data_IF_987878135502
#
_entry.id   IF_987878135502
#
_cell.length_a   1.000
_cell.length_b   1.000
_cell.length_c   1.000
_cell.angle_alpha   90.00
_cell.angle_beta   90.00
_cell.angle_gamma   90.00
#
_symmetry.space_group_name_H-M   'P 1'
#
loop_
_entity.id
_entity.type
_entity.pdbx_description
1 polymer ?
#
# COMPACT_ATOMS: atom_id res chain seq x y z
N UNK A 1 -15.15 -35.54 -15.83
CA UNK A 1 -13.48 -35.83 -15.97
C UNK A 1 -12.59 -34.60 -15.19
N UNK A 2 -12.28 -35.06 -14.04
CA UNK A 2 -12.73 -34.02 -12.90
C UNK A 2 -12.17 -33.48 -12.30
N UNK A 3 -11.98 -32.17 -11.45
CA UNK A 3 -11.23 -31.00 -10.54
C UNK A 3 -12.70 -30.50 -9.62
N UNK A 4 -12.69 -31.28 -8.57
CA UNK A 4 -12.61 -31.81 -7.34
C UNK A 4 -11.45 -31.82 -6.29
N UNK A 5 -10.66 -31.71 -5.14
CA UNK A 5 -11.14 -30.26 -4.46
C UNK A 5 -9.85 -29.62 -4.62
N UNK A 6 -10.09 -27.90 -4.94
CA UNK A 6 -10.49 -27.08 -4.44
C UNK A 6 -9.85 -26.44 -2.61
N UNK A 7 -9.63 -25.18 -2.55
CA UNK A 7 -9.14 -24.79 -1.56
C UNK A 7 -7.79 -23.66 -1.87
N UNK A 8 -7.40 -22.57 -1.43
CA UNK A 8 -8.38 -21.43 -1.82
C UNK A 8 -8.67 -21.24 -2.42
N UNK A 9 -10.07 -20.46 -2.53
CA UNK A 9 -10.61 -20.00 -3.48
C UNK A 9 -10.71 -18.25 -3.63
N UNK A 10 -10.14 -18.06 -4.77
CA UNK A 10 -9.84 -16.63 -4.95
C UNK A 10 -11.60 -15.70 -4.62
N UNK A 11 -11.44 -14.85 -4.57
CA UNK A 11 -12.98 -14.06 -4.52
C UNK A 11 -12.92 -13.39 -5.65
N UNK A 12 -13.72 -13.12 -6.39
CA UNK A 12 -14.52 -12.39 -7.75
C UNK A 12 -13.63 -11.06 -7.61
N UNK A 13 -13.39 -10.48 -6.48
CA UNK A 13 -13.18 -9.08 -6.31
C UNK A 13 -12.30 -8.81 -4.53
N UNK A 14 -10.88 -7.91 -4.79
CA UNK A 14 -10.84 -7.52 -3.69
C UNK A 14 -10.02 -5.69 -3.93
N UNK A 15 -9.94 -4.67 -3.19
CA UNK A 15 -8.79 -3.78 -2.87
C UNK A 15 -8.29 -3.42 -1.81
N UNK A 16 -8.21 -1.84 -1.23
CA UNK A 16 -7.90 -1.77 -0.02
C UNK A 16 -7.81 -0.05 0.47
N UNK A 17 -8.16 1.31 1.53
CA UNK A 17 -9.07 0.74 2.28
C UNK A 17 -10.80 1.29 2.14
N UNK A 18 -11.67 2.06 2.79
CA UNK A 18 -12.70 1.88 2.51
C UNK A 18 -13.82 3.26 2.32
N UNK A 19 -14.04 3.87 1.48
CA UNK A 19 -14.84 4.95 0.67
C UNK A 19 -16.14 4.65 0.18
N UNK A 20 -17.25 5.34 -0.68
CA UNK A 20 -18.47 5.41 -0.80
C UNK A 20 -18.63 4.45 -2.41
N UNK A 21 -17.68 4.51 -3.00
CA UNK A 21 -17.69 3.61 -4.40
C UNK A 21 -17.42 2.15 -3.80
N UNK A 22 -16.18 1.42 -2.66
CA UNK A 22 -16.08 0.66 -2.87
C UNK A 22 -17.25 -0.16 -1.79
N UNK A 23 -17.81 0.37 -1.21
CA UNK A 23 -19.44 0.17 -0.53
C UNK A 23 -19.97 -0.33 -1.75
N UNK A 24 -20.17 0.61 -2.72
CA UNK A 24 -21.30 0.50 -3.95
C UNK A 24 -20.68 -1.29 -4.92
N UNK A 25 -19.72 -0.93 -4.91
CA UNK A 25 -18.93 -2.19 -5.85
C UNK A 25 -19.24 -3.47 -4.99
N UNK A 26 -18.75 -3.41 -3.54
CA UNK A 26 -18.84 -4.34 -3.11
C UNK A 26 -20.54 -5.00 -2.56
N UNK A 27 -21.33 -4.32 -2.78
CA UNK A 27 -22.46 -4.11 -2.75
C UNK A 27 -23.42 -4.93 -3.86
N UNK A 28 -23.00 -4.29 -5.58
CA UNK A 28 -23.79 -4.92 -6.46
C UNK A 28 -22.61 -6.05 -6.72
N UNK A 29 -21.60 -6.66 -6.36
CA UNK A 29 -20.93 -7.73 -6.64
C UNK A 29 -21.69 -9.07 -5.87
N UNK A 30 -22.18 -8.35 -4.49
CA UNK A 30 -23.20 -9.63 -4.10
C UNK A 30 -24.39 -9.30 -4.46
N UNK A 31 -24.92 -8.34 -4.79
CA UNK A 31 -25.52 -8.41 -5.91
C UNK A 31 -26.38 -9.68 -6.89
N UNK A 32 -25.34 -9.58 -7.41
CA UNK A 32 -24.69 -10.39 -8.54
C UNK A 32 -24.42 -11.96 -8.68
N UNK A 33 -24.24 -12.29 -6.81
CA UNK A 33 -24.06 -13.53 -6.73
C UNK A 33 -22.48 -13.81 -6.50
N UNK A 34 -21.65 -12.85 -6.31
CA UNK A 34 -19.99 -13.32 -6.60
C UNK A 34 -19.48 -12.65 -5.01
N UNK A 35 -17.95 -13.36 -5.04
CA UNK A 35 -17.54 -13.07 -3.84
C UNK A 35 -16.91 -11.90 -3.89
N UNK A 36 -16.78 -11.14 -2.84
CA UNK A 36 -16.39 -9.06 -3.30
C UNK A 36 -15.34 -9.16 -1.77
N UNK A 37 -14.42 -8.74 -1.75
CA UNK A 37 -13.47 -7.68 -1.03
C UNK A 37 -13.22 -6.39 -1.29
N UNK A 38 -13.35 -5.23 -1.00
CA UNK A 38 -13.37 -3.84 -1.57
C UNK A 38 -13.19 -2.90 -0.15
N UNK A 39 -12.66 -1.64 -1.37
CA UNK A 39 -11.27 -0.85 0.01
C UNK A 39 -10.50 0.08 -1.40
N UNK A 40 -10.25 1.38 -1.71
CA UNK A 40 -9.95 2.61 -1.71
C UNK A 40 -9.54 3.37 -0.13
N UNK A 41 -7.72 3.32 -0.31
CA UNK A 41 -6.89 4.19 0.61
C UNK A 41 -7.79 5.64 1.12
N UNK A 42 -8.28 6.03 2.16
CA UNK A 42 -8.70 7.19 2.24
C UNK A 42 -8.36 8.16 3.54
N UNK A 43 -7.54 9.50 3.69
CA UNK A 43 -7.73 10.49 4.39
C UNK A 43 -6.29 11.13 4.12
N UNK A 44 -6.20 12.67 4.29
CA UNK A 44 -4.89 12.94 4.65
C UNK A 44 -4.23 12.29 5.94
N UNK A 45 -3.07 12.57 5.84
CA UNK A 45 -2.92 12.38 7.24
C UNK A 45 -2.63 12.92 7.99
N UNK A 46 -3.64 13.68 8.83
CA UNK A 46 -4.20 14.70 9.79
C UNK A 46 -3.41 15.13 10.40
N UNK A 47 -2.50 16.25 10.69
CA UNK A 47 -1.20 16.43 11.35
C UNK A 47 -0.81 15.42 12.54
N UNK A 48 -0.37 14.59 12.63
CA UNK A 48 0.11 14.02 13.59
C UNK A 48 -0.36 12.34 12.95
N UNK A 49 -0.82 12.04 12.39
CA UNK A 49 -0.95 10.72 11.94
C UNK A 49 -0.47 10.06 10.71
N UNK A 50 0.57 9.68 11.43
CA UNK A 50 1.45 9.13 10.36
C UNK A 50 1.63 7.14 10.37
N UNK A 51 1.15 6.60 8.90
CA UNK A 51 0.77 5.33 8.60
C UNK A 51 2.15 4.53 8.66
N UNK A 52 2.79 3.41 9.33
CA UNK A 52 3.39 2.73 9.35
C UNK A 52 3.44 1.43 8.05
N UNK A 53 3.87 1.81 6.98
CA UNK A 53 3.45 0.75 5.84
C UNK A 53 4.57 0.04 5.67
N UNK A 54 4.43 -1.59 5.74
CA UNK A 54 5.31 -2.68 5.18
C UNK A 54 5.29 -2.82 3.82
N UNK A 55 7.13 -3.27 3.50
CA UNK A 55 7.18 -3.51 1.96
C UNK A 55 6.18 -4.36 0.75
N UNK A 56 5.54 -5.55 2.17
CA UNK A 56 4.83 -6.13 1.60
C UNK A 56 3.39 -5.38 0.48
N UNK A 57 2.99 -4.38 1.81
CA UNK A 57 2.29 -3.68 0.73
C UNK A 57 2.17 -3.00 -0.73
N UNK A 58 3.40 -2.73 -1.11
CA UNK A 58 3.45 -2.37 -2.08
C UNK A 58 3.77 -3.43 -3.12
N UNK A 59 4.19 -4.37 -2.68
CA UNK A 59 4.06 -5.63 -3.30
C UNK A 59 2.70 -6.78 -3.76
N UNK A 60 1.79 -6.30 -2.73
CA UNK A 60 0.35 -6.53 -3.00
C UNK A 60 -0.10 -5.57 -3.81
N UNK A 61 0.20 -4.18 -3.90
CA UNK A 61 -0.55 -3.68 -4.93
C UNK A 61 0.35 -4.13 -6.75
N UNK A 62 1.69 -4.39 -6.79
CA UNK A 62 2.51 -4.96 -7.69
C UNK A 62 1.85 -6.11 -8.02
N UNK A 63 1.22 -6.93 -7.21
CA UNK A 63 0.86 -7.96 -7.45
C UNK A 63 -0.92 -8.09 -8.23
N UNK A 64 -1.47 -7.13 -7.46
CA UNK A 64 -2.70 -6.59 -8.19
C UNK A 64 -2.50 -5.78 -9.21
N UNK A 65 -1.54 -5.09 -9.47
CA UNK A 65 -1.15 -4.42 -11.13
C UNK A 65 -0.82 -5.67 -12.48
N UNK A 66 -0.53 -6.76 -11.80
CA UNK A 66 -0.31 -7.95 -12.67
C UNK A 66 -1.30 -8.89 -12.79
N UNK A 67 -2.03 -9.32 -11.67
CA UNK A 67 -3.26 -9.90 -11.76
C UNK A 67 -4.45 -9.23 -12.60
N UNK A 68 -4.46 -7.91 -12.37
CA UNK A 68 -5.49 -6.71 -13.27
C UNK A 68 -5.35 -6.86 -14.59
N UNK A 69 -3.68 -6.79 -15.14
CA UNK A 69 -3.06 -6.80 -16.27
C UNK A 69 -3.25 -8.20 -16.88
N UNK A 70 -3.56 -9.28 -16.72
CA UNK A 70 -2.96 -10.56 -16.76
C UNK A 70 -5.02 -10.97 -16.92
N UNK A 71 -5.98 -10.70 -16.11
CA UNK A 71 -7.22 -11.10 -16.32
C UNK A 71 -8.06 -10.30 -16.90
N UNK A 72 -7.77 -8.31 -17.08
CA UNK A 72 -8.41 -7.74 -18.16
C UNK A 72 -7.66 -7.33 -19.55
N UNK A 73 -5.88 -7.69 -19.82
CA UNK A 73 -5.29 -7.12 -20.52
C UNK A 73 -5.22 -5.47 -20.47
N UNK A 74 -3.93 -5.04 -21.31
CA UNK A 74 -3.35 -3.72 -21.03
C UNK A 74 -4.63 -2.84 -21.28
N UNK A 75 -5.36 -3.24 -22.16
CA UNK A 75 -6.28 -2.03 -23.43
C UNK A 75 -7.91 -2.18 -22.45
N UNK A 76 -7.84 -2.90 -20.99
CA UNK A 76 -8.88 -2.61 -20.52
C UNK A 76 -8.68 -2.25 -18.79
N UNK A 77 -7.22 -1.50 -18.46
CA UNK A 77 -6.70 -0.92 -17.51
C UNK A 77 -6.99 0.67 -17.23
N UNK A 78 -7.80 0.88 -16.65
CA UNK A 78 -7.45 2.24 -15.85
C UNK A 78 -6.68 3.21 -16.79
N UNK A 79 -6.36 4.45 -16.73
CA UNK A 79 -5.56 5.19 -17.24
C UNK A 79 -5.79 6.69 -16.35
N UNK A 80 -4.93 7.30 -16.14
CA UNK A 80 -4.48 8.86 -16.23
C UNK A 80 -5.20 9.79 -17.03
N UNK A 81 -4.58 10.68 -16.25
CA UNK A 81 -5.21 11.98 -17.44
C UNK A 81 -4.24 12.60 -18.59
N UNK A 82 -2.98 12.00 -18.65
CA UNK A 82 -2.38 11.59 -19.32
C UNK A 82 -1.95 10.66 -20.52
N UNK A 83 -2.87 9.72 -19.99
CA UNK A 83 -3.14 8.61 -20.80
C UNK A 83 -2.64 7.15 -20.44
N UNK A 84 -1.26 7.21 -19.65
CA UNK A 84 -0.20 6.46 -18.82
C UNK A 84 -1.20 5.11 -17.90
N UNK A 85 -0.75 4.74 -18.28
CA UNK A 85 -1.96 3.15 -17.08
C UNK A 85 -2.14 3.50 -16.12
N UNK A 86 -3.04 3.82 -14.82
CA UNK A 86 -3.29 3.56 -13.49
C UNK A 86 -2.58 2.42 -13.02
N UNK A 87 -1.17 2.56 -12.16
CA UNK A 87 -1.01 0.95 -11.93
C UNK A 87 -1.04 1.23 -10.34
N UNK A 88 -1.06 0.43 -9.59
CA UNK A 88 -1.12 0.99 -7.85
C UNK A 88 -0.18 0.93 -7.38
N UNK A 89 1.65 -0.03 -7.35
CA UNK A 89 2.13 0.08 -6.87
C UNK A 89 3.25 1.52 -7.44
N UNK A 90 2.66 2.00 -8.41
CA UNK A 90 3.85 2.89 -9.00
C UNK A 90 2.76 4.45 -8.91
N UNK A 91 1.76 4.08 -8.48
CA UNK A 91 0.59 5.49 -8.00
C UNK A 91 1.49 5.40 -6.43
N UNK A 92 1.19 4.53 -5.70
CA UNK A 92 1.67 4.65 -3.92
C UNK A 92 3.26 4.67 -4.01
N UNK A 93 4.09 4.36 -4.61
CA UNK A 93 5.50 4.61 -4.39
C UNK A 93 6.35 4.30 -5.88
N UNK A 94 7.31 5.39 -5.97
CA UNK A 94 8.48 5.08 -7.12
C UNK A 94 9.69 5.53 -6.40
N UNK A 95 11.20 5.01 -6.93
CA UNK A 95 12.26 5.29 -6.27
C UNK A 95 13.01 6.40 -6.83
N UNK A 96 11.90 7.01 -7.85
CA UNK A 96 11.74 8.61 -8.45
C UNK A 96 10.98 9.85 -8.73
N UNK A 97 10.02 9.03 -7.20
CA UNK A 97 9.29 10.36 -6.48
C UNK A 97 10.27 11.87 -5.84
N UNK A 98 9.76 12.85 -6.56
CA UNK A 98 9.91 13.97 -5.87
C UNK A 98 9.23 14.57 -4.54
N UNK A 99 10.13 14.93 -3.62
CA UNK A 99 9.15 15.36 -2.11
C UNK A 99 8.66 16.51 -2.32
N UNK A 100 7.49 16.47 -1.58
CA UNK A 100 6.44 17.47 -1.81
C UNK A 100 5.48 17.81 -1.06
N UNK A 101 4.29 18.32 -1.04
CA UNK A 101 3.07 18.51 -0.30
C UNK A 101 1.89 17.39 -0.90
N UNK A 102 1.48 16.33 -0.32
CA UNK A 102 0.83 15.22 -0.81
C UNK A 102 -0.45 15.34 -0.88
N UNK A 103 -1.39 15.82 -2.53
CA UNK A 103 -2.61 15.96 -2.54
C UNK A 103 -2.96 14.93 -3.35
N UNK A 104 -3.29 13.76 -2.71
CA UNK A 104 -3.98 12.49 -2.97
C UNK A 104 -4.63 12.44 -4.50
N UNK A 105 -5.51 13.45 -4.65
CA UNK A 105 -6.41 13.48 -6.06
C UNK A 105 -5.74 13.60 -6.73
N UNK A 106 -4.82 14.83 -6.77
CA UNK A 106 -3.74 15.98 -7.74
C UNK A 106 -2.47 14.20 -8.51
N UNK A 107 -2.46 13.52 -7.51
CA UNK A 107 -1.23 12.65 -7.23
C UNK A 107 -1.61 11.08 -8.26
N UNK A 108 -3.27 11.14 -7.84
CA UNK A 108 -4.14 10.10 -8.68
C UNK A 108 -5.01 10.28 -9.99
N UNK A 109 -5.01 11.65 -10.36
CA UNK A 109 -5.86 11.62 -11.41
C UNK A 109 -3.87 12.40 -12.39
N UNK A 110 -3.29 12.43 -11.66
CA UNK A 110 -1.73 12.52 -12.40
C UNK A 110 -1.51 14.02 -13.13
N UNK A 111 -2.12 14.81 -12.18
CA UNK A 111 -1.80 16.03 -12.51
C UNK A 111 -0.12 16.65 -11.77
N UNK A 112 -0.08 15.61 -10.66
CA UNK A 112 1.41 15.71 -9.96
C UNK A 112 1.96 14.70 -10.54
N UNK A 113 2.25 14.17 -11.65
CA UNK A 113 3.19 12.93 -11.68
C UNK A 113 4.10 12.97 -11.62
N UNK A 114 4.66 13.37 -10.36
CA UNK A 114 6.64 12.93 -10.24
C UNK A 114 6.30 12.83 -8.30
N UNK A 115 5.00 13.08 -8.17
CA UNK A 115 4.04 12.64 -6.50
C UNK A 115 3.83 11.94 -6.93
N UNK A 116 3.99 11.04 -5.52
CA UNK A 116 3.84 9.61 -4.85
C UNK A 116 2.94 9.26 -3.58
N UNK A 117 2.20 8.45 -3.07
CA UNK A 117 1.05 8.92 -1.89
C UNK A 117 1.99 8.42 -0.94
N UNK A 118 2.87 7.80 -0.55
CA UNK A 118 3.97 7.85 0.65
C UNK A 118 5.34 8.52 0.29
N UNK A 119 5.46 9.17 1.57
CA UNK A 119 7.07 8.89 1.39
C UNK A 119 7.79 7.79 2.25
N UNK A 120 9.19 7.72 2.10
CA UNK A 120 10.02 6.99 2.77
C UNK A 120 11.05 7.35 4.12
N UNK A 121 11.51 6.30 4.88
CA UNK A 121 11.79 6.92 6.47
C UNK A 121 13.66 6.65 6.44
N UNK A 122 13.56 7.89 6.58
CA UNK A 122 15.46 8.50 6.64
C UNK A 122 15.94 7.61 7.69
N UNK A 123 15.03 7.62 9.22
CA UNK A 123 15.84 7.25 10.23
C UNK A 123 14.80 6.73 11.01
N UNK A 124 15.03 6.27 12.04
CA UNK A 124 13.81 6.03 13.07
C UNK A 124 14.53 6.08 14.28
N UNK A 125 14.15 6.81 15.52
CA UNK A 125 14.91 7.01 16.48
C UNK A 125 13.75 7.26 18.13
N UNK A 126 14.07 5.89 18.98
CA UNK A 126 13.98 5.45 19.93
C UNK A 126 14.52 6.51 21.12
N UNK A 127 13.26 7.91 21.41
CA UNK A 127 13.98 8.07 22.31
C UNK A 127 13.08 7.78 24.09
N UNK A 128 14.17 7.14 24.98
CA UNK A 128 13.98 6.61 25.88
C UNK A 128 14.21 7.51 27.15
N UNK A 129 12.91 8.77 27.65
CA UNK A 129 13.42 9.97 28.61
C UNK A 129 13.31 9.76 29.89
N UNK A 130 13.10 8.44 30.11
CA UNK A 130 12.64 7.99 31.57
C UNK A 130 13.66 8.38 32.98
N UNK A 131 13.64 9.16 33.42
CA UNK A 131 14.66 9.39 34.80
C UNK A 131 15.09 8.00 35.45
N UNK A 132 16.36 8.00 35.71
CA UNK A 132 17.02 7.60 36.11
C UNK A 132 18.02 7.84 37.58
N UNK A 133 18.14 7.20 38.53
CA UNK A 133 18.42 7.11 39.66
C UNK A 133 18.61 8.60 40.72
N UNK A 134 17.44 9.65 39.87
CA UNK A 134 16.72 10.16 40.42
C UNK A 134 17.21 12.01 39.73
N UNK A 135 17.81 11.62 38.59
CA UNK A 135 18.29 12.29 37.15
C UNK A 135 17.34 12.16 36.11
N UNK A 136 17.18 13.21 35.45
CA UNK A 136 16.69 13.31 33.79
C UNK A 136 17.55 12.20 33.12
N UNK A 137 17.28 11.45 31.85
CA UNK A 137 18.34 10.43 31.64
C UNK A 137 17.88 10.01 30.15
N UNK A 138 18.15 10.81 29.28
CA UNK A 138 18.19 10.49 27.66
C UNK A 138 18.64 9.47 27.15
N UNK A 139 18.00 8.31 26.09
CA UNK A 139 19.06 7.33 25.58
C UNK A 139 18.06 7.39 24.36
N UNK A 140 18.83 7.52 23.55
CA UNK A 140 18.39 7.72 21.89
C UNK A 140 18.97 5.97 20.89
N UNK A 141 17.79 5.01 20.56
CA UNK A 141 17.94 4.12 19.89
C UNK A 141 17.92 4.92 18.76
N UNK A 142 18.59 4.21 17.71
CA UNK A 142 18.57 4.57 16.44
C UNK A 142 18.81 3.36 15.85
N UNK A 143 17.65 3.08 14.87
CA UNK A 143 17.82 2.00 13.94
C UNK A 143 18.13 2.27 12.86
N UNK A 144 18.97 1.32 11.38
CA UNK A 144 18.67 0.82 10.34
C UNK A 144 17.76 1.68 9.47
N UNK A 145 17.76 2.64 8.68
CA UNK A 145 16.58 2.61 7.66
C UNK A 145 16.72 1.39 6.72
N UNK A 146 15.18 1.09 6.82
CA UNK A 146 15.11 0.00 5.71
C UNK A 146 15.13 0.44 4.28
N UNK A 147 15.93 0.03 3.74
CA UNK A 147 15.82 -0.32 1.68
C UNK A 147 14.65 0.10 1.08
N UNK A 148 13.96 0.84 0.44
CA UNK A 148 12.93 0.50 -0.08
C UNK A 148 12.96 -0.07 -1.64
N UNK A 149 12.22 -1.19 -1.60
CA UNK A 149 12.51 -1.51 -2.92
C UNK A 149 12.54 -1.07 -4.57
N UNK A 150 13.34 -1.25 -5.59
CA UNK A 150 13.28 -0.99 -6.88
C UNK A 150 12.35 -1.15 -7.36
N UNK A 151 10.99 -2.12 -7.27
CA UNK A 151 10.08 -2.74 -7.53
C UNK A 151 9.74 -3.38 -7.51
N UNK A 152 7.92 -4.11 -7.39
CA UNK A 152 7.39 -4.65 -7.06
C UNK A 152 7.60 -6.11 -7.33
N UNK A 153 7.53 -7.18 -6.22
CA UNK A 153 8.28 -8.72 -6.06
C UNK A 153 7.34 -9.83 -5.64
N UNK A 154 5.79 -10.41 -6.47
CA UNK A 154 5.38 -10.74 -5.28
C UNK A 154 5.63 -12.08 -4.77
N UNK A 155 7.23 -12.35 -5.02
CA UNK A 155 7.62 -13.61 -3.89
C UNK A 155 8.60 -13.50 -2.74
N UNK A 156 8.38 -11.12 -2.59
CA UNK A 156 8.70 -11.43 -1.30
C UNK A 156 7.42 -11.11 -0.18
N UNK A 157 6.32 -10.91 -0.88
CA UNK A 157 4.79 -10.65 -0.23
C UNK A 157 5.03 -12.22 1.21
N UNK A 158 5.25 -11.56 2.12
CA UNK A 158 5.59 -12.80 3.10
C UNK A 158 4.11 -13.04 4.08
N UNK A 159 3.75 -14.49 4.21
CA UNK A 159 2.88 -15.37 4.54
C UNK A 159 2.73 -14.97 6.08
N UNK A 160 3.64 -14.98 6.55
CA UNK A 160 3.78 -14.65 7.93
C UNK A 160 3.19 -14.10 8.55
N UNK A 161 2.05 -14.04 9.24
CA UNK A 161 1.28 -12.30 10.01
C UNK A 161 2.65 -11.89 10.88
N UNK A 162 3.15 -12.83 11.81
CA UNK A 162 4.26 -12.21 12.72
C UNK A 162 5.82 -11.40 11.83
N UNK A 163 5.84 -12.29 10.38
CA UNK A 163 6.87 -11.42 10.17
C UNK A 163 6.33 -10.29 9.61
N UNK A 164 5.18 -10.07 8.86
CA UNK A 164 4.84 -8.70 8.62
C UNK A 164 4.75 -7.81 9.66
N UNK A 165 4.25 -8.32 11.07
CA UNK A 165 3.67 -7.34 12.08
C UNK A 165 5.32 -6.51 12.73
N UNK A 166 6.22 -7.60 13.14
CA UNK A 166 7.69 -7.53 14.04
C UNK A 166 8.51 -6.82 12.59
N UNK A 167 8.28 -7.05 11.44
CA UNK A 167 8.95 -6.14 10.23
C UNK A 167 9.50 -4.07 10.14
N UNK A 168 10.17 -4.34 9.40
CA UNK A 168 10.46 -2.71 9.67
C UNK A 168 9.01 -1.98 8.85
N UNK A 169 8.82 -1.07 9.14
CA UNK A 169 8.48 0.09 8.40
C UNK A 169 9.04 0.31 7.35
N UNK A 170 8.41 0.60 5.95
CA UNK A 170 9.17 0.84 4.90
C UNK A 170 8.81 2.21 4.20
N UNK A 171 7.86 2.39 4.50
CA UNK A 171 7.16 3.37 3.85
C UNK A 171 6.11 4.47 5.14
N UNK A 172 5.57 5.45 4.71
CA UNK A 172 4.76 6.05 5.97
C UNK A 172 4.32 7.56 5.46
#
# INVERSE_FOLDING_TARGET
>A
MDKQNEVPVAPDFLALGMGGTNMMSMLWTVAMGRQAVGVEMRGDPFLGVHWNIREDFYHQLGLIDQMMLERYGEARLPRRGDGRIFRLAECFYSPHTTAGDIVADEIIDGFDADQHIVGTIHHVEFIDDRWRDGLPNRVITRLDRPTPPEQPDPRKIRTSMVEVLDGPSTFQ
#
